data_IF_960013687189
#
_entry.id   IF_960013687189
#
_cell.length_a   1.000
_cell.length_b   1.000
_cell.length_c   1.000
_cell.angle_alpha   90.00
_cell.angle_beta   90.00
_cell.angle_gamma   90.00
#
_symmetry.space_group_name_H-M   'P 1'
#
loop_
_entity.id
_entity.type
_entity.pdbx_description
1 polymer ?
#
# COMPACT_ATOMS: atom_id res chain seq x y z
N UNK A 1 5.84 -3.52 7.50
CA UNK A 1 6.75 -2.12 6.61
C UNK A 1 5.80 -1.59 5.97
N UNK A 2 5.70 -0.11 6.49
CA UNK A 2 4.85 1.20 6.18
C UNK A 2 6.11 2.03 5.71
N UNK A 3 5.53 2.67 4.31
CA UNK A 3 5.83 3.81 3.93
C UNK A 3 7.39 3.86 3.15
N UNK A 4 6.89 2.80 2.61
CA UNK A 4 8.77 3.03 1.52
C UNK A 4 7.97 2.21 0.15
N UNK A 5 9.37 2.64 -0.56
CA UNK A 5 9.28 1.97 -1.93
C UNK A 5 9.30 0.55 -1.94
N UNK A 6 8.55 -0.02 -1.91
CA UNK A 6 8.62 -2.07 -2.29
C UNK A 6 10.08 -2.08 -2.18
N UNK A 7 10.32 -2.05 -3.38
CA UNK A 7 11.94 -2.55 -3.96
C UNK A 7 13.06 -2.43 -2.82
N UNK A 8 13.41 -1.40 -2.28
CA UNK A 8 14.15 -1.34 -1.15
C UNK A 8 13.89 -1.59 -0.04
N UNK A 9 12.75 -2.73 0.71
CA UNK A 9 12.43 -3.78 1.24
C UNK A 9 13.05 -5.01 0.75
N UNK A 10 12.91 -5.55 -0.11
CA UNK A 10 13.56 -6.55 -0.57
C UNK A 10 14.51 -7.76 -0.23
N UNK A 11 15.54 -6.74 -0.09
CA UNK A 11 17.01 -7.44 0.71
C UNK A 11 16.76 -7.67 2.36
N UNK A 12 15.76 -7.36 2.61
CA UNK A 12 14.93 -7.50 4.49
C UNK A 12 14.39 -8.46 4.00
N UNK A 13 13.21 -9.06 3.26
CA UNK A 13 12.45 -10.16 3.26
C UNK A 13 13.61 -10.96 2.42
N UNK A 14 14.42 -11.18 2.00
CA UNK A 14 15.60 -12.45 1.37
C UNK A 14 16.67 -12.77 2.57
N UNK A 15 16.55 -11.57 3.82
CA UNK A 15 17.55 -11.98 4.86
C UNK A 15 16.55 -12.81 6.22
N UNK A 16 15.28 -12.03 5.67
CA UNK A 16 14.47 -12.73 6.52
C UNK A 16 14.00 -14.38 6.19
N UNK A 17 13.97 -15.06 5.10
CA UNK A 17 13.80 -16.10 4.65
C UNK A 17 15.17 -16.97 4.73
N UNK A 18 16.45 -16.48 4.56
CA UNK A 18 17.78 -17.34 4.54
C UNK A 18 17.61 -17.54 6.39
N UNK A 19 17.57 -16.66 7.22
CA UNK A 19 17.20 -16.61 8.42
C UNK A 19 16.56 -17.88 9.05
N UNK A 20 15.51 -17.99 8.66
CA UNK A 20 14.70 -19.24 9.00
C UNK A 20 15.36 -20.42 8.18
N UNK A 21 15.86 -20.34 7.29
CA UNK A 21 16.51 -21.67 6.16
C UNK A 21 17.81 -21.96 7.58
N UNK A 22 18.32 -21.31 8.08
CA UNK A 22 19.88 -21.71 8.30
C UNK A 22 19.31 -22.20 9.89
N UNK A 23 18.54 -21.44 10.35
CA UNK A 23 17.98 -21.89 11.59
C UNK A 23 16.61 -23.54 11.96
N UNK A 24 17.15 -23.90 10.59
CA UNK A 24 16.22 -25.38 10.31
C UNK A 24 14.51 -24.93 10.48
N UNK A 25 14.12 -23.72 10.07
CA UNK A 25 12.63 -23.75 10.32
C UNK A 25 11.83 -22.99 9.76
N UNK A 26 10.66 -23.21 9.27
CA UNK A 26 9.90 -22.58 8.36
C UNK A 26 9.91 -21.04 7.98
N UNK A 27 10.31 -20.34 7.02
CA UNK A 27 10.08 -18.80 7.29
C UNK A 27 8.78 -18.13 8.18
N UNK A 28 8.43 -17.10 9.04
CA UNK A 28 6.89 -16.59 9.36
C UNK A 28 6.67 -15.72 8.34
N UNK A 29 5.31 -16.47 8.12
CA UNK A 29 4.53 -15.27 7.15
C UNK A 29 4.70 -13.72 6.99
N UNK A 30 4.93 -13.33 5.99
CA UNK A 30 5.13 -11.76 5.84
C UNK A 30 3.76 -11.22 5.84
N UNK A 31 3.75 -10.02 6.52
CA UNK A 31 2.33 -8.94 6.78
C UNK A 31 3.38 -7.48 5.49
N UNK A 32 2.34 -6.96 5.33
CA UNK A 32 2.51 -5.50 4.37
C UNK A 32 1.41 -4.57 5.08
N UNK A 33 1.80 -3.57 5.10
CA UNK A 33 0.97 -2.50 5.52
C UNK A 33 1.13 -1.02 4.76
N UNK A 34 0.44 -0.50 4.43
CA UNK A 34 0.16 0.41 3.52
C UNK A 34 -0.72 1.71 3.46
N UNK A 35 -0.34 2.82 3.42
CA UNK A 35 -0.74 3.78 3.44
C UNK A 35 -1.95 3.76 2.29
N UNK A 36 -3.12 4.14 2.41
CA UNK A 36 -3.64 4.31 0.64
C UNK A 36 -5.35 4.52 0.99
N UNK A 37 -5.76 4.79 -0.27
CA UNK A 37 -7.21 5.09 -0.24
C UNK A 37 -7.84 5.15 -1.66
N UNK A 38 -9.01 4.48 -1.99
CA UNK A 38 -9.48 4.07 -2.96
C UNK A 38 -10.64 4.95 -3.67
N UNK A 39 -11.09 5.67 -4.77
CA UNK A 39 -12.12 5.97 -4.98
C UNK A 39 -12.68 5.13 -6.64
N UNK A 40 -13.54 6.10 -7.23
CA UNK A 40 -14.43 5.31 -8.19
C UNK A 40 -13.42 5.52 -9.57
N UNK A 41 -12.37 6.74 -9.25
CA UNK A 41 -11.76 6.99 -10.28
C UNK A 41 -10.07 7.53 -9.53
N UNK A 42 -8.82 6.92 -10.32
CA UNK A 42 -7.54 7.43 -9.91
C UNK A 42 -7.80 8.68 -9.56
N UNK A 43 -8.03 9.44 -10.54
CA UNK A 43 -7.77 11.58 -10.04
C UNK A 43 -8.41 11.45 -8.61
N UNK A 44 -10.02 11.00 -8.93
CA UNK A 44 -11.12 11.05 -7.50
C UNK A 44 -10.23 10.43 -6.17
N UNK A 45 -9.44 9.47 -6.03
CA UNK A 45 -8.61 9.13 -5.00
C UNK A 45 -7.64 9.67 -4.97
N UNK A 46 -6.91 10.73 -5.87
CA UNK A 46 -5.85 11.83 -5.69
C UNK A 46 -6.51 12.52 -5.08
N UNK A 47 -7.74 13.32 -5.44
CA UNK A 47 -7.78 14.46 -5.17
C UNK A 47 -8.48 14.79 -3.74
N UNK A 48 -9.06 13.14 -3.31
CA UNK A 48 -9.36 13.16 -2.02
C UNK A 48 -8.54 13.21 -0.96
N UNK A 49 -7.33 12.16 -1.15
CA UNK A 49 -6.31 11.35 -0.33
C UNK A 49 -5.18 12.46 -0.35
N UNK A 50 -4.67 13.54 -1.13
CA UNK A 50 -3.57 14.35 -1.53
C UNK A 50 -4.24 15.43 -0.31
N UNK A 51 -4.57 16.40 0.12
CA UNK A 51 -4.88 17.48 1.28
C UNK A 51 -5.11 16.95 2.24
N UNK A 52 -5.53 15.18 2.79
CA UNK A 52 -5.95 14.58 3.78
C UNK A 52 -4.27 14.46 3.93
N UNK A 53 -3.39 14.02 3.46
CA UNK A 53 -2.09 13.13 3.93
C UNK A 53 -1.41 13.91 3.96
N UNK A 54 -1.03 15.61 3.06
CA UNK A 54 -0.76 16.53 2.98
C UNK A 54 -0.22 17.28 4.55
N UNK A 55 -1.88 17.33 5.05
CA UNK A 55 -2.09 18.19 6.14
C UNK A 55 -0.84 17.28 7.26
N UNK A 56 -1.44 15.73 7.53
CA UNK A 56 -0.74 14.99 8.48
C UNK A 56 0.90 15.21 8.18
N UNK A 57 1.08 14.79 6.83
CA UNK A 57 2.54 15.04 6.75
C UNK A 57 3.32 16.20 6.93
N UNK A 58 2.91 16.92 6.66
CA UNK A 58 3.44 18.06 6.75
C UNK A 58 3.58 18.89 8.61
N UNK A 59 2.42 18.26 8.88
CA UNK A 59 3.08 18.20 10.80
C UNK A 59 3.95 17.13 11.12
N UNK A 60 3.96 16.01 11.03
CA UNK A 60 5.23 15.31 11.64
C UNK A 60 6.39 15.28 10.48
N UNK A 61 6.11 16.33 9.49
CA UNK A 61 7.70 16.88 9.41
C UNK A 61 8.20 18.00 9.41
N UNK A 62 7.29 18.65 10.13
CA UNK A 62 7.80 19.88 10.46
C UNK A 62 8.77 19.42 12.13
N UNK A 63 8.24 18.40 12.83
CA UNK A 63 9.07 17.72 14.27
C UNK A 63 10.16 17.25 13.73
N UNK A 64 10.24 16.77 12.33
CA UNK A 64 11.43 15.93 12.13
C UNK A 64 12.37 16.70 11.15
N UNK A 65 12.08 17.84 9.75
CA UNK A 65 12.62 18.60 9.54
C UNK A 65 12.55 18.16 8.43
N UNK A 66 11.42 17.79 7.64
CA UNK A 66 10.86 17.53 6.54
C UNK A 66 11.01 18.63 5.55
N UNK A 67 10.95 18.62 4.45
CA UNK A 67 10.14 19.97 3.71
C UNK A 67 8.59 19.61 3.61
N UNK A 68 7.71 20.35 3.27
CA UNK A 68 6.55 19.83 2.98
C UNK A 68 5.91 19.26 1.85
N UNK A 69 5.62 18.09 1.57
CA UNK A 69 4.99 17.65 0.57
C UNK A 69 4.21 18.06 -0.35
N UNK A 70 4.74 17.94 -2.05
CA UNK A 70 3.93 18.71 -2.93
C UNK A 70 3.13 18.02 -3.71
N UNK A 71 2.45 18.25 -4.75
CA UNK A 71 1.02 17.15 -5.41
C UNK A 71 2.02 16.47 -6.68
N UNK A 72 3.35 16.84 -7.22
CA UNK A 72 3.68 16.11 -7.58
C UNK A 72 4.47 14.96 -7.17
N UNK A 73 4.99 14.70 -5.48
CA UNK A 73 5.66 14.07 -5.27
C UNK A 73 4.70 12.99 -4.64
N UNK A 74 3.45 13.64 -3.88
CA UNK A 74 2.07 12.35 -3.90
C UNK A 74 2.17 11.61 -4.89
N UNK A 75 2.02 12.15 -5.61
CA UNK A 75 1.47 11.71 -7.41
C UNK A 75 2.46 10.49 -7.82
N UNK A 76 3.94 10.46 -7.49
CA UNK A 76 4.73 9.85 -7.87
C UNK A 76 4.85 8.67 -6.71
N UNK A 77 4.50 8.66 -5.66
CA UNK A 77 4.73 7.82 -4.55
C UNK A 77 3.23 6.92 -4.74
N UNK A 78 2.42 7.55 -5.48
CA UNK A 78 1.00 7.00 -6.06
C UNK A 78 1.34 5.57 -6.95
N UNK A 79 1.94 6.24 -7.52
CA UNK A 79 2.65 4.84 -8.92
C UNK A 79 3.08 3.65 -8.51
N UNK A 80 3.37 2.58 -9.28
CA UNK A 80 2.69 1.39 -9.26
C UNK A 80 4.17 1.18 -8.42
N UNK A 81 5.62 1.20 -8.56
CA UNK A 81 6.42 1.27 -7.87
C UNK A 81 6.76 2.30 -6.17
N UNK A 82 5.58 2.90 -6.28
CA UNK A 82 5.81 3.75 -5.11
C UNK A 82 4.75 3.07 -3.68
N UNK A 83 4.93 4.12 -2.61
CA UNK A 83 5.11 3.53 -1.44
C UNK A 83 3.20 3.59 -1.03
N UNK A 84 2.64 4.64 -1.40
CA UNK A 84 1.26 4.84 -1.21
C UNK A 84 0.63 3.78 -2.10
N UNK A 85 -1.03 3.26 -1.62
CA UNK A 85 -1.45 2.33 -2.49
C UNK A 85 -2.75 3.75 -2.29
N UNK A 86 -3.04 4.38 -3.38
CA UNK A 86 -3.80 5.00 -4.07
C UNK A 86 -4.05 5.19 -5.24
N UNK A 87 -5.65 4.65 -5.41
CA UNK A 87 -5.91 5.05 -7.24
C UNK A 87 -7.63 4.56 -7.41
N UNK A 88 -7.88 4.12 -8.21
CA UNK A 88 -8.86 3.33 -8.52
C UNK A 88 -8.85 1.93 -8.07
N UNK A 89 -9.91 1.00 -7.92
CA UNK A 89 -9.84 -0.61 -7.69
C UNK A 89 -9.23 -1.52 -8.30
N UNK A 90 -8.76 -1.42 -9.69
CA UNK A 90 -7.69 -1.66 -10.17
C UNK A 90 -6.00 -1.54 -10.43
N UNK A 91 -6.35 0.00 -10.21
CA UNK A 91 -4.48 0.56 -9.93
C UNK A 91 -4.43 -0.12 -8.64
N UNK A 92 -5.21 -0.31 -7.33
CA UNK A 92 -4.94 -1.24 -6.02
C UNK A 92 -4.33 -2.41 -6.62
N UNK A 93 -5.61 -3.38 -6.79
CA UNK A 93 -5.11 -4.58 -7.41
C UNK A 93 -3.94 -4.72 -8.12
N UNK A 94 -3.42 -4.19 -8.74
CA UNK A 94 -2.22 -3.95 -9.97
C UNK A 94 -1.32 -3.52 -8.52
N UNK A 95 -1.03 -2.93 -7.65
CA UNK A 95 -0.25 -2.77 -6.81
C UNK A 95 -0.21 -3.60 -5.74
N UNK A 96 -1.25 -4.17 -5.26
CA UNK A 96 -0.90 -5.36 -4.08
C UNK A 96 -0.24 -6.60 -4.77
N UNK A 97 -0.64 -6.71 -5.97
CA UNK A 97 -0.27 -7.96 -6.62
C UNK A 97 1.44 -7.93 -7.03
N UNK A 98 1.56 -6.70 -7.07
CA UNK A 98 2.78 -6.15 -7.31
C UNK A 98 4.09 -6.62 -6.33
N UNK A 99 3.71 -5.64 -5.25
CA UNK A 99 4.07 -6.08 -4.18
C UNK A 99 3.99 -7.53 -3.32
N UNK A 100 3.40 -8.20 -3.69
CA UNK A 100 3.08 -9.96 -3.80
C UNK A 100 4.21 -10.43 -4.48
N UNK A 101 4.35 -9.75 -5.59
CA UNK A 101 5.87 -10.32 -6.47
C UNK A 101 6.97 -10.10 -5.80
N UNK A 102 7.10 -9.36 -5.01
CA UNK A 102 8.57 -8.68 -4.50
C UNK A 102 8.95 -9.70 -3.00
N UNK A 103 7.39 -9.85 -2.22
CA UNK A 103 7.87 -10.02 -0.92
C UNK A 103 6.71 -11.22 -0.70
N UNK A 104 6.17 -11.94 -1.52
CA UNK A 104 5.48 -12.98 -0.95
C UNK A 104 4.40 -13.10 0.16
N UNK A 105 4.11 -12.04 0.29
CA UNK A 105 3.36 -11.74 1.86
C UNK A 105 1.96 -11.99 1.75
N UNK A 106 1.72 -12.96 2.62
CA UNK A 106 0.41 -13.83 3.01
C UNK A 106 -0.65 -12.74 3.67
N UNK A 107 -0.68 -11.50 4.14
CA UNK A 107 -1.56 -10.33 4.46
C UNK A 107 -1.17 -9.42 3.42
N UNK A 108 -2.01 -8.56 3.52
CA UNK A 108 -2.07 -6.95 2.74
C UNK A 108 -2.93 -6.49 3.97
N UNK A 109 -2.64 -5.11 4.27
CA UNK A 109 -3.28 -4.03 5.46
C UNK A 109 -3.24 -3.06 4.86
N UNK A 110 -4.57 -2.31 3.97
CA UNK A 110 -4.46 -0.69 4.11
C UNK A 110 -4.74 0.15 5.01
N UNK A 111 -4.00 0.83 5.34
CA UNK A 111 -4.39 1.98 6.39
C UNK A 111 -5.08 3.22 5.65
N UNK A 112 -6.55 3.58 5.51
CA UNK A 112 -7.19 4.19 4.36
C UNK A 112 -7.47 5.42 5.36
N UNK A 113 -7.41 5.57 6.98
CA UNK A 113 -7.50 7.05 7.14
C UNK A 113 -6.16 7.61 7.81
N UNK A 114 -5.64 8.16 6.70
CA UNK A 114 -4.17 9.11 6.94
C UNK A 114 -4.84 11.00 6.40
N UNK A 115 -4.80 11.54 7.95
CA UNK A 115 -5.50 13.05 7.90
C UNK A 115 -6.91 12.67 8.04
N UNK A 116 -7.67 14.00 7.99
CA UNK A 116 -8.96 13.92 7.44
C UNK A 116 -9.96 13.26 6.19
N UNK A 117 -10.00 12.47 6.06
CA UNK A 117 -10.79 12.07 5.13
C UNK A 117 -12.16 12.14 5.52
N UNK A 118 -13.26 13.29 4.43
CA UNK A 118 -14.09 12.89 4.68
C UNK A 118 -15.22 11.40 4.87
N UNK A 119 -16.32 11.34 5.74
CA UNK A 119 -16.41 9.98 6.32
C UNK A 119 -17.08 9.39 4.95
N UNK A 120 -17.90 9.81 4.31
CA UNK A 120 -18.62 9.09 3.10
C UNK A 120 -17.98 8.59 2.26
N UNK A 121 -16.42 9.20 1.91
CA UNK A 121 -16.01 8.81 1.08
C UNK A 121 -15.09 7.84 1.48
N UNK A 122 -14.46 7.64 3.32
CA UNK A 122 -13.94 6.89 3.55
C UNK A 122 -14.38 5.58 3.81
N UNK A 123 -15.88 5.54 3.97
CA UNK A 123 -16.89 4.60 3.70
C UNK A 123 -16.93 3.61 2.64
N UNK A 124 -17.01 4.75 1.35
CA UNK A 124 -17.24 4.50 -0.16
C UNK A 124 -15.72 3.54 -0.61
N UNK A 125 -14.45 3.99 0.02
CA UNK A 125 -13.36 3.38 -0.20
C UNK A 125 -13.05 1.93 0.66
N UNK A 126 -13.43 2.08 1.42
CA UNK A 126 -13.63 0.87 2.17
C UNK A 126 -14.72 -0.18 1.31
N UNK A 127 -15.51 0.47 1.27
CA UNK A 127 -16.74 -0.71 0.01
C UNK A 127 -16.13 -1.65 -0.76
N UNK A 128 -15.17 -0.40 -1.96
CA UNK A 128 -14.33 -1.08 -2.82
C UNK A 128 -13.73 -1.71 -3.14
N UNK A 129 -13.01 -1.86 -1.52
CA UNK A 129 -11.64 -2.52 -0.97
C UNK A 129 -12.32 -3.84 -0.91
N UNK A 130 -13.68 -4.10 0.13
CA UNK A 130 -14.16 -5.22 0.53
C UNK A 130 -14.84 -5.57 -0.75
N UNK A 131 -15.51 -5.20 -2.12
CA UNK A 131 -16.30 -5.71 -2.65
C UNK A 131 -15.52 -6.22 -4.42
N UNK A 132 -14.49 -5.58 -4.47
CA UNK A 132 -13.72 -5.00 -6.11
C UNK A 132 -12.68 -5.67 -5.59
N UNK A 133 -11.45 -5.07 -4.64
CA UNK A 133 -10.14 -5.61 -4.67
C UNK A 133 -9.64 -6.59 -3.99
N UNK A 134 -10.26 -6.80 -2.58
CA UNK A 134 -9.70 -7.95 -1.68
C UNK A 134 -10.22 -9.55 -2.63
N UNK A 135 -11.56 -9.13 -3.43
CA UNK A 135 -12.19 -10.62 -4.30
C UNK A 135 -10.89 -10.73 -5.58
N UNK A 136 -10.94 -9.82 -6.20
CA UNK A 136 -9.75 -9.83 -7.71
C UNK A 136 -8.46 -10.17 -6.62
N UNK A 137 -7.90 -9.56 -5.93
CA UNK A 137 -6.16 -9.90 -5.50
C UNK A 137 -6.69 -11.37 -5.09
N UNK A 138 -7.44 -12.00 -4.27
CA UNK A 138 -7.62 -13.42 -3.90
C UNK A 138 -7.50 -14.01 -5.38
N UNK A 139 -8.49 -14.27 -6.31
CA UNK A 139 -8.59 -14.89 -7.11
C UNK A 139 -7.09 -15.16 -8.54
N UNK A 140 -6.59 -13.61 -8.27
CA UNK A 140 -5.71 -13.88 -8.75
C UNK A 140 -3.72 -14.45 -8.11
N UNK A 141 -4.33 -14.28 -6.56
CA UNK A 141 -2.80 -14.64 -6.52
C UNK A 141 -3.40 -16.72 -6.00
N UNK A 142 -4.55 -17.03 -5.79
CA UNK A 142 -4.86 -18.42 -6.03
C UNK A 142 -4.01 -19.06 -7.27
N UNK A 143 -4.51 -18.09 -8.12
CA UNK A 143 -4.14 -18.77 -9.51
C UNK A 143 -2.27 -18.96 -9.80
N UNK A 144 -1.69 -17.77 -9.21
CA UNK A 144 -0.46 -18.08 -8.47
C UNK A 144 0.31 -19.11 -8.31
N UNK A 145 -0.03 -19.80 -7.12
CA UNK A 145 0.05 -20.60 -6.41
C UNK A 145 -0.09 -21.85 -7.07
N UNK A 146 -1.37 -21.76 -8.13
CA UNK A 146 -1.20 -23.58 -8.30
C UNK A 146 -0.47 -23.30 -9.77
N UNK A 147 0.53 -22.60 -10.34
CA UNK A 147 1.68 -22.34 -11.24
C UNK A 147 2.84 -22.81 -10.71
#
# INVERSE_FOLDING_TARGET
IIGGYPEQFKPMAEIHKRGAEDAGIDPQPVSINSHGFIADTREEAIDIAYPAFKTQMDKIGRERGWPPMTRQQFESSCALQGANVVGSPDDVVEKILYQHKIFGHSRFLLQMSVGSIPHRKLLRSIELFATEVAPAVKEKTEILAEK
#
